data_IF_629806630445
#
_entry.id   IF_629806630445
#
_cell.length_a   1.000
_cell.length_b   1.000
_cell.length_c   1.000
_cell.angle_alpha   90.00
_cell.angle_beta   90.00
_cell.angle_gamma   90.00
#
_symmetry.space_group_name_H-M   'P 1'
#
loop_
_entity.id
_entity.type
_entity.pdbx_description
1 polymer ?
#
# COMPACT_ATOMS: atom_id res chain seq x y z
N UNK A 1 -3.72 5.78 14.46
CA UNK A 1 -5.17 6.10 13.48
C UNK A 1 -4.88 4.79 12.86
N UNK A 2 -4.21 3.58 12.67
CA UNK A 2 -4.30 2.79 11.46
C UNK A 2 -5.41 1.29 12.23
N UNK A 3 -5.52 1.40 13.69
CA UNK A 3 -6.69 0.94 14.58
C UNK A 3 -7.95 1.18 14.13
N UNK A 4 -8.30 2.46 14.30
CA UNK A 4 -9.43 3.24 13.62
C UNK A 4 -10.20 2.41 12.02
N UNK A 5 -9.38 2.22 11.53
CA UNK A 5 -9.40 1.74 10.01
C UNK A 5 -9.03 0.52 9.72
N UNK A 6 -8.99 -0.42 10.99
CA UNK A 6 -9.16 -1.91 11.01
C UNK A 6 -7.59 -2.20 10.63
N UNK A 7 -6.66 -1.60 10.23
CA UNK A 7 -5.28 -1.80 9.18
C UNK A 7 -4.40 -2.50 10.49
N UNK A 8 -3.88 -3.42 10.63
CA UNK A 8 -3.15 -4.05 11.55
C UNK A 8 -1.59 -2.44 11.41
N UNK A 9 -1.43 -1.89 12.33
CA UNK A 9 -0.23 -1.13 12.29
C UNK A 9 1.65 -1.20 11.64
N UNK A 10 1.55 -2.59 11.80
CA UNK A 10 2.94 -3.17 11.13
C UNK A 10 3.11 -3.00 9.82
N UNK A 11 1.82 -2.91 9.42
CA UNK A 11 1.15 -3.25 7.60
C UNK A 11 1.52 -1.64 7.40
N UNK A 12 0.46 -0.52 8.21
CA UNK A 12 0.70 0.61 7.62
C UNK A 12 2.19 1.55 7.89
N UNK A 13 2.97 0.94 8.77
CA UNK A 13 4.25 1.62 9.15
C UNK A 13 5.21 1.11 7.98
N UNK A 14 4.95 -0.35 7.76
CA UNK A 14 5.78 -1.36 6.33
C UNK A 14 5.48 -0.45 4.88
N UNK A 15 4.15 0.09 4.78
CA UNK A 15 4.24 0.70 3.58
C UNK A 15 4.28 2.15 3.11
N UNK A 16 4.27 2.75 4.48
CA UNK A 16 5.00 4.07 5.03
C UNK A 16 6.09 3.93 4.40
N UNK A 17 6.67 3.45 4.81
CA UNK A 17 8.57 3.24 5.33
C UNK A 17 9.12 2.97 3.80
N UNK A 18 8.37 1.58 2.98
CA UNK A 18 8.54 2.12 1.50
C UNK A 18 8.40 2.70 1.00
N UNK A 19 7.19 3.30 0.81
CA UNK A 19 6.59 4.35 -0.24
C UNK A 19 7.84 5.46 -0.01
N UNK A 20 8.05 6.15 1.17
CA UNK A 20 8.50 7.72 0.89
C UNK A 20 9.59 7.37 2.36
N UNK A 21 9.98 6.60 2.78
CA UNK A 21 10.89 6.72 4.33
C UNK A 21 10.23 7.51 4.95
N UNK A 22 8.58 7.77 5.16
CA UNK A 22 8.44 8.91 6.46
C UNK A 22 8.28 9.64 5.79
N UNK A 23 8.59 10.44 4.54
CA UNK A 23 8.63 11.93 4.08
C UNK A 23 7.72 12.33 3.47
N UNK A 24 6.82 13.31 4.27
CA UNK A 24 5.44 13.64 3.90
C UNK A 24 5.61 14.88 2.76
N UNK A 25 7.16 14.90 2.65
CA UNK A 25 7.18 15.74 1.17
C UNK A 25 7.31 15.03 0.10
N UNK A 26 7.55 13.64 0.02
CA UNK A 26 8.05 12.57 -1.00
C UNK A 26 6.82 13.09 -2.39
N UNK A 27 7.31 13.21 -3.33
CA UNK A 27 6.57 13.18 -5.11
C UNK A 27 7.65 11.64 -5.91
N UNK A 28 7.04 10.89 -6.29
CA UNK A 28 7.53 10.46 -7.47
C UNK A 28 7.19 10.77 -9.01
N UNK A 29 7.71 9.88 -9.47
CA UNK A 29 7.98 9.97 -10.87
C UNK A 29 6.50 10.11 -11.82
N UNK A 30 5.46 8.85 -11.34
CA UNK A 30 3.94 8.98 -11.44
C UNK A 30 3.03 10.28 -10.55
N UNK A 31 3.70 10.85 -9.84
CA UNK A 31 2.91 12.38 -9.14
C UNK A 31 2.47 11.26 -7.79
N UNK A 32 2.45 10.48 -7.33
CA UNK A 32 2.17 9.72 -6.09
C UNK A 32 2.74 10.45 -5.03
N UNK A 33 2.29 11.34 -4.11
CA UNK A 33 2.70 12.24 -3.13
C UNK A 33 2.67 11.65 -1.55
N UNK A 34 3.27 12.47 -0.84
CA UNK A 34 3.09 11.87 0.64
C UNK A 34 3.86 10.49 1.35
N UNK A 35 3.48 10.39 2.34
CA UNK A 35 4.15 9.55 3.25
C UNK A 35 3.03 7.81 3.13
N UNK A 36 2.38 8.30 2.35
CA UNK A 36 1.96 7.16 1.54
C UNK A 36 1.72 6.80 0.39
N UNK A 37 2.11 7.34 -0.41
CA UNK A 37 2.49 8.20 -2.26
C UNK A 37 0.97 8.02 -2.46
N UNK A 38 0.24 8.44 -2.39
CA UNK A 38 -1.04 8.40 -2.98
C UNK A 38 -1.02 8.71 -4.45
N UNK A 39 -1.58 8.31 -5.37
CA UNK A 39 -1.62 9.25 -6.71
C UNK A 39 -2.96 9.84 -6.68
N UNK A 40 -3.00 10.58 -7.67
CA UNK A 40 -4.39 11.88 -7.51
C UNK A 40 -5.73 11.35 -7.48
N UNK A 41 -6.04 10.25 -8.27
CA UNK A 41 -6.99 9.60 -8.34
C UNK A 41 -7.21 8.73 -7.09
N UNK A 42 -6.43 8.52 -6.43
CA UNK A 42 -6.91 7.43 -5.30
C UNK A 42 -6.83 8.68 -4.21
N UNK A 43 -6.28 9.85 -3.73
CA UNK A 43 -6.02 10.89 -2.97
C UNK A 43 -7.89 11.44 -3.02
N UNK A 44 -8.06 11.65 -4.59
CA UNK A 44 -9.46 12.07 -4.51
C UNK A 44 -10.25 10.92 -4.17
N UNK A 45 -10.15 9.61 -4.65
CA UNK A 45 -11.38 9.29 -4.25
C UNK A 45 -11.26 8.36 -2.33
N UNK A 46 -10.67 9.04 -1.67
CA UNK A 46 -10.74 9.07 0.01
C UNK A 46 -10.45 10.32 -0.15
N UNK A 47 -11.01 11.26 -0.57
CA UNK A 47 -11.01 12.56 0.01
C UNK A 47 -9.81 13.23 0.33
N UNK A 48 -8.81 13.23 0.31
CA UNK A 48 -7.69 13.67 0.74
C UNK A 48 -7.18 15.11 -0.20
N UNK A 49 -7.18 15.99 1.08
CA UNK A 49 -8.04 17.46 0.05
C UNK A 49 -6.33 18.08 0.34
N UNK A 50 -4.52 17.48 1.02
CA UNK A 50 -3.60 18.04 1.08
C UNK A 50 -2.81 16.73 1.24
N UNK A 51 -2.18 16.00 0.01
CA UNK A 51 -1.87 14.92 -0.16
C UNK A 51 -0.37 15.17 0.81
N UNK A 52 -0.03 16.27 0.78
CA UNK A 52 1.46 16.59 1.33
C UNK A 52 1.56 16.88 3.13
N UNK A 53 -0.06 17.48 3.29
CA UNK A 53 -0.03 17.03 5.29
C UNK A 53 -0.17 15.78 5.39
N UNK A 54 0.93 15.63 6.07
CA UNK A 54 1.34 13.87 6.78
C UNK A 54 0.06 13.06 7.34
N UNK A 55 -1.04 13.84 8.34
CA UNK A 55 -2.05 13.69 8.60
C UNK A 55 -3.04 13.10 7.66
N UNK A 56 -3.50 14.33 6.93
CA UNK A 56 -4.74 13.62 5.90
C UNK A 56 -4.21 12.62 4.58
N UNK A 57 -2.73 12.55 4.61
CA UNK A 57 -2.65 11.80 3.50
C UNK A 57 -2.61 10.26 4.32
N UNK A 58 -1.96 10.25 5.31
CA UNK A 58 -2.05 8.89 6.11
C UNK A 58 -3.38 8.37 6.20
N UNK A 59 -4.27 9.37 6.48
CA UNK A 59 -5.86 8.82 6.75
C UNK A 59 -6.24 8.08 5.41
N UNK A 60 -5.99 9.01 4.10
CA UNK A 60 -6.42 8.60 2.76
C UNK A 60 -5.65 7.19 2.48
N UNK A 61 -4.53 7.04 2.98
CA UNK A 61 -3.70 5.50 2.68
C UNK A 61 -4.38 4.11 3.77
N UNK A 62 -5.02 4.84 4.64
CA UNK A 62 -5.32 3.70 5.60
C UNK A 62 -6.49 3.12 5.45
N UNK A 63 -7.19 4.45 4.63
CA UNK A 63 -9.01 4.06 4.30
C UNK A 63 -9.11 3.35 3.27
N UNK A 64 -7.89 3.32 2.28
CA UNK A 64 -7.05 2.38 1.07
C UNK A 64 -6.73 0.65 1.02
N UNK A 65 -6.30 1.28 2.45
CA UNK A 65 -6.00 -0.58 2.89
C UNK A 65 -7.45 -0.82 3.25
N UNK A 66 -7.91 0.23 3.96
CA UNK A 66 -9.32 -0.92 5.00
C UNK A 66 -9.74 -0.95 3.25
N UNK A 67 -10.33 -0.76 2.21
CA UNK A 67 -11.30 -0.72 1.53
C UNK A 67 -10.36 -2.13 0.92
N UNK A 68 -9.33 -2.41 0.37
CA UNK A 68 -8.43 -3.22 -0.10
C UNK A 68 -8.47 -4.77 0.71
N UNK A 69 -8.57 -4.52 1.95
CA UNK A 69 -8.39 -5.83 3.02
C UNK A 69 -10.03 -5.92 2.79
N UNK A 70 -10.98 -5.36 2.51
CA UNK A 70 -12.24 -5.55 2.65
C UNK A 70 -12.52 -6.55 1.12
N UNK A 71 -12.01 -5.63 0.17
CA UNK A 71 -12.27 -6.61 -1.41
C UNK A 71 -11.51 -7.53 -1.63
N UNK A 72 -10.56 -7.63 -1.16
CA UNK A 72 -9.71 -8.84 -0.98
C UNK A 72 -9.76 -9.62 -0.24
N UNK A 73 -10.59 -9.78 1.11
CA UNK A 73 -11.50 -10.63 2.00
C UNK A 73 -10.62 -10.85 3.09
N UNK A 74 -9.24 -9.87 2.92
CA UNK A 74 -8.06 -10.27 4.14
C UNK A 74 -7.43 -10.86 3.69
N UNK A 75 -6.76 -11.39 2.33
CA UNK A 75 -6.19 -11.29 1.54
C UNK A 75 -4.56 -10.58 1.62
N UNK A 76 -3.83 -10.26 2.60
CA UNK A 76 -2.72 -9.16 3.07
C UNK A 76 -1.77 -9.18 1.67
N UNK A 77 -1.34 -10.53 0.79
CA UNK A 77 -0.30 -10.66 0.19
C UNK A 77 -1.42 -10.02 -1.29
N UNK A 78 -2.52 -9.95 -1.52
CA UNK A 78 -3.31 -8.85 -2.49
C UNK A 78 -3.66 -7.70 -2.15
N UNK A 79 -3.94 -7.17 -0.71
CA UNK A 79 -3.72 -6.32 -0.79
C UNK A 79 -2.51 -5.23 -0.66
N UNK A 80 -1.46 -5.57 0.22
CA UNK A 80 0.01 -4.99 -0.27
C UNK A 80 0.39 -5.06 -1.97
N UNK A 81 0.01 -5.68 -2.88
CA UNK A 81 0.26 -5.86 -3.92
C UNK A 81 -0.63 -5.14 -4.78
N UNK A 82 -2.02 -4.82 -4.44
CA UNK A 82 -2.97 -4.25 -4.86
C UNK A 82 -2.68 -2.75 -4.77
N UNK A 83 -2.29 -2.13 -3.36
CA UNK A 83 -1.54 -1.05 -3.30
C UNK A 83 -0.48 -0.12 -3.90
N UNK A 84 0.07 -1.54 -4.60
CA UNK A 84 1.00 -0.81 -5.62
C UNK A 84 0.97 -0.86 -6.74
N UNK A 85 -0.10 -1.99 -7.42
CA UNK A 85 -0.08 -2.05 -8.75
C UNK A 85 -1.81 -1.79 -9.11
N UNK A 86 -2.68 -1.49 -8.37
CA UNK A 86 -4.28 -1.15 -8.11
C UNK A 86 -4.71 -2.79 -8.09
N UNK A 87 -6.17 -2.50 -7.27
CA UNK A 87 -7.01 -3.53 -7.58
C UNK A 87 -6.93 -3.92 -8.62
N UNK A 88 -7.58 -3.67 -9.68
CA UNK A 88 -7.97 -4.19 -11.20
C UNK A 88 -6.82 -5.43 -11.64
N UNK A 89 -5.49 -4.69 -11.47
CA UNK A 89 -4.46 -5.95 -12.06
C UNK A 89 -4.14 -7.12 -11.03
N UNK A 90 -4.46 -6.73 -9.93
CA UNK A 90 -4.48 -7.86 -8.79
C UNK A 90 -6.01 -8.90 -9.23
N UNK A 91 -6.80 -8.24 -9.32
CA UNK A 91 -7.85 -9.05 -9.80
C UNK A 91 -7.64 -9.87 -11.45
N UNK A 92 -7.10 -9.27 -11.99
CA UNK A 92 -6.76 -9.34 -13.57
C UNK A 92 -5.68 -10.61 -13.47
N UNK A 93 -4.56 -10.49 -12.74
CA UNK A 93 -3.78 -11.79 -12.62
C UNK A 93 -4.01 -12.54 -11.58
N UNK A 94 -5.27 -12.69 -10.27
CA UNK A 94 -5.73 -13.66 -9.87
C UNK A 94 -4.66 -13.47 -8.72
N UNK A 95 -3.71 -12.51 -8.07
CA UNK A 95 -2.76 -12.76 -7.29
C UNK A 95 -1.70 -11.59 -7.81
N UNK A 96 -0.45 -11.53 -7.18
CA UNK A 96 0.39 -10.23 -7.55
C UNK A 96 0.48 -10.26 -8.95
N UNK A 97 0.63 -9.27 -9.76
CA UNK A 97 0.60 -9.08 -11.05
C UNK A 97 2.38 -9.49 -11.64
N UNK A 98 2.50 -9.97 -12.47
CA UNK A 98 4.11 -10.28 -12.58
C UNK A 98 4.90 -9.36 -13.32
N UNK A 99 4.30 -7.91 -12.64
CA UNK A 99 5.44 -6.77 -12.42
C UNK A 99 6.45 -6.77 -11.65
N UNK A 100 8.08 -6.61 -12.25
CA UNK A 100 8.64 -6.60 -11.21
C UNK A 100 8.54 -6.03 -10.02
N UNK A 101 8.22 -4.48 -10.00
CA UNK A 101 8.27 -3.46 -8.87
C UNK A 101 7.07 -4.32 -8.00
N UNK A 102 6.20 -4.85 -8.41
CA UNK A 102 5.09 -4.93 -7.51
C UNK A 102 5.36 -6.38 -6.82
N UNK A 103 6.35 -7.54 -7.42
CA UNK A 103 6.77 -8.41 -7.05
C UNK A 103 8.11 -8.17 -5.59
N UNK A 104 8.87 -7.51 -6.23
CA UNK A 104 9.73 -6.61 -5.47
C UNK A 104 9.17 -5.60 -4.16
N UNK A 105 7.91 -4.89 -4.27
CA UNK A 105 7.71 -4.44 -3.17
C UNK A 105 7.06 -5.45 -2.59
N UNK A 106 5.88 -5.66 -2.94
CA UNK A 106 5.05 -7.07 -2.10
C UNK A 106 6.24 -7.71 -1.11
N UNK A 107 7.28 -8.29 -1.09
CA UNK A 107 8.40 -9.15 -0.76
C UNK A 107 9.33 -8.41 0.41
N UNK A 108 9.18 -6.35 0.01
CA UNK A 108 9.74 -5.70 1.12
C UNK A 108 8.85 -5.54 1.93
N UNK A 109 7.65 -5.07 1.98
CA UNK A 109 6.68 -4.55 2.35
C UNK A 109 6.07 -5.32 3.85
N UNK A 110 6.22 -7.39 3.02
CA UNK A 110 5.89 -8.16 4.16
C UNK A 110 6.62 -8.63 4.79
N UNK A 111 8.05 -7.95 4.50
CA UNK A 111 9.22 -8.40 5.49
C UNK A 111 9.70 -7.42 6.41
N UNK A 112 9.48 -6.51 6.08
CA UNK A 112 9.38 -4.89 6.88
C UNK A 112 8.14 -4.82 8.22
N UNK A 113 7.26 -5.29 7.60
CA UNK A 113 5.71 -5.90 8.81
C UNK A 113 6.44 -6.62 9.88
N UNK A 114 7.16 -8.03 9.51
CA UNK A 114 7.30 -9.04 10.23
C UNK A 114 6.67 -10.26 10.29
N UNK A 115 5.91 -10.41 8.69
CA UNK A 115 5.31 -10.86 7.85
C UNK A 115 5.86 -11.42 7.23
N UNK A 116 7.15 -12.12 6.65
CA UNK A 116 7.90 -12.54 5.85
C UNK A 116 8.12 -13.95 5.18
N UNK A 117 7.05 -14.98 6.76
CA UNK A 117 5.93 -16.00 6.19
C UNK A 117 4.99 -16.14 5.25
N UNK A 118 5.05 -14.76 4.77
CA UNK A 118 3.55 -14.70 3.99
C UNK A 118 3.79 -14.67 3.02
N UNK A 119 5.34 -14.53 2.43
CA UNK A 119 5.85 -14.13 1.29
C UNK A 119 5.73 -15.16 0.10
N UNK A 120 5.16 -15.29 -0.99
CA UNK A 120 5.05 -16.49 -1.61
C UNK A 120 6.59 -16.72 -2.25
N UNK A 121 6.45 -18.24 -2.48
CA UNK A 121 7.50 -19.16 -2.59
C UNK A 121 8.31 -18.37 -3.75
N UNK A 122 7.72 -18.50 -4.99
CA UNK A 122 7.82 -17.53 -5.93
C UNK A 122 8.28 -16.01 -6.10
N UNK A 123 8.21 -15.27 -4.82
CA UNK A 123 8.39 -13.87 -4.65
C UNK A 123 9.77 -14.10 -3.78
N UNK A 124 10.12 -15.67 -3.00
CA UNK A 124 11.44 -15.04 -2.51
C UNK A 124 12.88 -15.46 -3.15
N UNK A 125 14.01 -14.86 -2.76
CA UNK A 125 15.38 -15.01 -3.20
C UNK A 125 15.94 -15.93 -2.94
#
# INVERSE_FOLDING_TARGET
LAREYDVDPRLAQAIAGVESNFDRLAQSPKNARGVMQLIPETAARFNVRDPLDAEDNIRGGLAYLRWLHRYFKGDLVRVVAAYNAGEGAVQRYGGVPPYFETRAYVGRVLTMAGMGHMVPVGLRN
#
